data_IF_864727369174
#
_entry.id   IF_864727369174
#
_cell.length_a   1.000
_cell.length_b   1.000
_cell.length_c   1.000
_cell.angle_alpha   90.00
_cell.angle_beta   90.00
_cell.angle_gamma   90.00
#
_symmetry.space_group_name_H-M   'P 1'
#
loop_
_entity.id
_entity.type
_entity.pdbx_description
1 polymer ?
#
# COMPACT_ATOMS: atom_id res chain seq x y z
N UNK A 1 23.16 51.20 -6.49
CA UNK A 1 24.12 50.16 -7.23
C UNK A 1 24.53 49.14 -6.73
N UNK A 2 23.84 48.04 -7.45
CA UNK A 2 24.90 46.85 -6.61
C UNK A 2 26.01 46.25 -7.56
N UNK A 3 26.95 45.93 -7.13
CA UNK A 3 27.89 44.81 -7.36
C UNK A 3 27.82 43.76 -6.72
N UNK A 4 27.87 42.71 -6.85
CA UNK A 4 28.19 41.49 -8.32
C UNK A 4 28.10 40.46 -7.87
N UNK A 5 26.88 39.49 -8.40
CA UNK A 5 27.12 38.04 -8.14
C UNK A 5 28.52 36.90 -9.18
N UNK A 6 28.50 36.61 -8.20
CA UNK A 6 30.17 35.80 -8.82
C UNK A 6 29.34 34.30 -8.68
N UNK A 7 28.86 33.78 -10.22
CA UNK A 7 28.45 32.41 -10.65
C UNK A 7 29.51 31.71 -10.04
N UNK A 8 29.28 30.48 -9.06
CA UNK A 8 30.22 29.33 -8.68
C UNK A 8 28.77 27.90 -8.94
N UNK A 9 28.72 27.71 -9.68
CA UNK A 9 28.13 26.40 -10.19
C UNK A 9 28.82 24.75 -9.46
N UNK A 10 28.21 24.53 -8.41
CA UNK A 10 28.54 23.03 -8.13
C UNK A 10 27.05 22.27 -8.30
N UNK A 11 27.36 21.51 -8.69
CA UNK A 11 26.50 20.86 -9.92
C UNK A 11 26.25 19.53 -8.66
N UNK A 12 25.47 19.03 -8.08
CA UNK A 12 24.69 18.19 -6.80
C UNK A 12 24.06 16.99 -7.89
N UNK A 13 24.28 16.94 -9.22
CA UNK A 13 23.50 16.59 -10.16
C UNK A 13 23.98 15.05 -10.29
N UNK A 14 24.50 14.23 -9.31
CA UNK A 14 25.26 12.60 -9.57
C UNK A 14 24.89 11.66 -7.96
N UNK A 15 24.24 12.14 -7.00
CA UNK A 15 24.86 11.08 -5.99
C UNK A 15 22.87 10.35 -5.91
N UNK A 16 22.89 9.19 -5.76
CA UNK A 16 21.52 9.02 -6.03
C UNK A 16 21.37 8.81 -4.57
N UNK A 17 20.38 9.98 -4.19
CA UNK A 17 19.56 10.11 -3.23
C UNK A 17 18.61 8.95 -2.78
N UNK A 18 18.48 7.78 -1.23
CA UNK A 18 16.96 7.01 -1.36
C UNK A 18 15.98 7.82 -1.86
N UNK A 19 14.94 6.89 -2.60
CA UNK A 19 14.47 7.53 -3.61
C UNK A 19 13.11 7.96 -3.68
N UNK A 20 12.71 8.33 -2.23
CA UNK A 20 12.07 9.10 -1.29
C UNK A 20 12.18 10.27 -1.37
N UNK A 21 13.29 10.66 -1.50
CA UNK A 21 14.26 12.04 -1.44
C UNK A 21 14.24 12.72 -2.94
N UNK A 22 14.18 11.74 -3.91
CA UNK A 22 14.05 11.69 -5.41
C UNK A 22 13.26 12.84 -5.74
N UNK A 23 12.21 11.86 -5.29
CA UNK A 23 10.34 12.44 -5.57
C UNK A 23 10.42 13.95 -4.89
N UNK A 24 10.65 14.22 -3.96
CA UNK A 24 10.11 15.61 -3.23
C UNK A 24 11.25 16.64 -3.17
N UNK A 25 12.54 16.29 -4.38
CA UNK A 25 13.37 17.46 -4.95
C UNK A 25 13.34 17.68 -5.90
N UNK A 26 12.42 17.32 -6.88
CA UNK A 26 12.04 17.60 -8.41
C UNK A 26 10.62 19.13 -8.08
N UNK A 27 11.29 20.25 -7.23
CA UNK A 27 10.68 21.38 -7.83
C UNK A 27 11.89 22.48 -7.12
N UNK A 28 12.35 22.86 -8.26
CA UNK A 28 13.50 23.98 -8.81
C UNK A 28 14.50 25.08 -7.37
N UNK A 29 15.37 25.07 -7.47
CA UNK A 29 16.77 25.37 -7.18
C UNK A 29 16.17 27.30 -7.24
N UNK A 30 15.81 27.44 -6.14
CA UNK A 30 15.99 29.08 -5.30
C UNK A 30 14.79 29.16 -4.73
N UNK A 31 14.66 28.56 -3.20
CA UNK A 31 13.60 28.70 -2.40
C UNK A 31 12.76 27.84 -2.35
N UNK A 32 13.10 26.80 -2.18
CA UNK A 32 11.77 25.56 -2.23
C UNK A 32 11.29 25.34 -1.13
N UNK A 33 9.96 24.45 -1.27
CA UNK A 33 9.50 24.12 -0.13
C UNK A 33 9.40 22.78 -0.08
N UNK A 34 10.03 21.85 0.86
CA UNK A 34 10.23 21.02 0.92
C UNK A 34 8.94 20.20 2.12
N UNK A 35 7.99 19.88 1.71
CA UNK A 35 6.85 19.31 2.55
C UNK A 35 7.29 17.64 2.42
N UNK A 36 7.23 17.54 3.72
CA UNK A 36 7.41 15.75 4.43
C UNK A 36 6.73 15.62 6.03
N UNK A 37 6.95 14.73 5.64
CA UNK A 37 6.29 13.91 6.84
C UNK A 37 7.51 13.97 8.03
N UNK A 38 7.03 14.23 9.33
CA UNK A 38 8.05 14.47 10.49
C UNK A 38 8.55 12.99 10.34
N UNK A 39 7.79 11.80 10.57
CA UNK A 39 8.94 10.27 10.11
C UNK A 39 9.49 9.96 9.13
N UNK A 40 9.36 10.78 8.37
CA UNK A 40 10.42 10.35 6.96
C UNK A 40 11.97 11.40 7.06
N UNK A 41 11.99 12.56 7.96
CA UNK A 41 12.69 13.24 8.17
C UNK A 41 13.52 12.65 8.98
N UNK A 42 12.99 11.96 10.35
CA UNK A 42 13.95 11.10 11.13
C UNK A 42 14.51 10.32 10.58
N UNK A 43 13.47 9.38 9.64
CA UNK A 43 14.10 7.52 8.94
C UNK A 43 15.21 8.68 7.96
N UNK A 44 15.43 9.44 7.47
CA UNK A 44 16.41 9.96 6.61
C UNK A 44 17.70 9.93 7.98
N UNK A 45 17.21 10.61 8.76
CA UNK A 45 18.48 10.69 10.15
C UNK A 45 19.00 9.89 10.51
N UNK A 46 18.02 8.69 10.92
CA UNK A 46 18.48 7.46 11.30
C UNK A 46 19.56 6.65 10.44
N UNK A 47 18.73 6.37 9.46
CA UNK A 47 19.67 6.01 8.10
C UNK A 47 21.27 6.16 8.07
N UNK A 48 21.03 7.43 8.58
CA UNK A 48 22.72 7.95 8.07
C UNK A 48 23.55 7.26 9.57
N UNK A 49 22.65 7.08 10.60
CA UNK A 49 23.35 6.22 11.40
C UNK A 49 23.69 5.06 11.20
N UNK A 50 22.73 4.21 10.34
CA UNK A 50 22.23 2.81 10.44
C UNK A 50 23.28 2.44 9.36
N UNK A 51 24.27 3.58 8.41
CA UNK A 51 25.22 3.41 7.96
C UNK A 51 26.59 3.10 8.29
N UNK A 52 26.68 3.47 9.58
CA UNK A 52 27.99 4.01 10.25
C UNK A 52 27.88 2.23 10.99
N UNK A 53 26.76 2.31 11.56
CA UNK A 53 26.82 0.40 12.22
C UNK A 53 26.54 -0.86 11.20
N UNK A 54 26.47 -0.91 9.56
CA UNK A 54 26.07 -1.18 9.04
C UNK A 54 28.13 -2.21 8.85
N UNK A 55 28.31 -3.47 8.96
CA UNK A 55 29.55 -4.07 9.12
C UNK A 55 30.31 -3.92 7.68
N UNK A 56 31.86 -3.98 7.45
CA UNK A 56 32.41 -3.76 6.83
C UNK A 56 32.53 -4.46 5.46
N UNK A 57 31.52 -5.21 5.28
CA UNK A 57 31.87 -5.81 3.82
C UNK A 57 31.33 -5.27 2.42
N UNK A 58 30.96 -4.18 2.51
CA UNK A 58 30.44 -2.75 1.43
C UNK A 58 30.81 -1.76 1.74
N UNK A 59 32.22 -1.43 2.19
CA UNK A 59 32.91 -0.29 2.67
C UNK A 59 32.78 0.75 1.80
N UNK A 60 32.81 0.89 0.38
CA UNK A 60 32.87 1.93 -0.36
C UNK A 60 31.40 2.37 -0.76
N UNK A 61 30.64 1.79 -1.32
CA UNK A 61 28.94 2.21 -1.17
C UNK A 61 28.73 2.33 -0.11
N UNK A 62 28.05 2.24 1.29
CA UNK A 62 27.92 2.70 2.63
C UNK A 62 28.64 3.75 2.54
N UNK A 63 30.00 4.20 2.71
CA UNK A 63 30.54 5.43 2.88
C UNK A 63 30.01 6.35 2.10
N UNK A 64 29.84 6.35 0.74
CA UNK A 64 29.59 7.10 -0.28
C UNK A 64 27.99 8.00 -0.37
N UNK A 65 27.00 6.30 0.32
CA UNK A 65 25.68 6.87 1.09
C UNK A 65 26.04 7.79 2.36
N UNK A 66 26.19 7.49 3.19
CA UNK A 66 26.72 8.18 4.48
C UNK A 66 27.09 9.75 4.29
N UNK A 67 28.01 9.85 3.42
CA UNK A 67 28.49 11.14 2.51
C UNK A 67 27.79 12.35 2.46
N UNK A 68 26.42 11.27 1.34
CA UNK A 68 25.51 12.39 0.86
C UNK A 68 23.98 12.57 1.84
N UNK A 69 23.79 11.48 2.12
CA UNK A 69 22.91 11.91 3.63
C UNK A 69 23.55 13.03 4.64
N UNK A 70 24.69 13.18 4.78
CA UNK A 70 25.34 14.19 5.67
C UNK A 70 25.30 15.54 4.68
N UNK A 71 25.91 15.86 3.57
CA UNK A 71 25.85 16.82 2.79
C UNK A 71 24.48 17.23 2.76
N UNK A 72 23.33 16.69 2.34
CA UNK A 72 22.42 16.70 2.31
C UNK A 72 21.69 17.28 3.95
N UNK A 73 21.96 16.80 4.92
CA UNK A 73 21.62 17.32 6.35
C UNK A 73 22.42 18.71 6.26
N UNK A 74 23.55 18.55 6.31
CA UNK A 74 24.27 19.95 6.61
C UNK A 74 23.36 21.11 5.69
N UNK A 75 23.11 20.65 4.42
CA UNK A 75 22.49 21.97 3.38
C UNK A 75 20.59 22.20 4.03
N UNK A 76 20.44 21.13 4.81
CA UNK A 76 18.76 21.80 5.72
C UNK A 76 19.20 22.63 6.80
N UNK A 77 20.07 21.76 7.62
CA UNK A 77 20.15 22.80 8.69
C UNK A 77 21.01 23.92 8.42
N UNK A 78 21.35 24.30 7.34
CA UNK A 78 22.32 25.34 6.84
C UNK A 78 21.35 26.76 6.69
N UNK A 79 20.87 26.16 5.03
CA UNK A 79 19.70 26.89 3.81
C UNK A 79 18.20 26.69 4.71
N UNK A 80 17.67 25.89 5.05
CA UNK A 80 16.16 26.16 5.45
C UNK A 80 15.57 26.22 6.60
N UNK A 81 14.58 26.41 6.72
CA UNK A 81 13.92 26.40 7.80
C UNK A 81 12.37 25.47 8.20
N UNK A 82 12.15 24.52 9.25
CA UNK A 82 11.37 24.38 9.90
C UNK A 82 10.41 25.12 9.39
N UNK A 83 8.63 24.45 9.16
CA UNK A 83 8.02 24.73 9.23
C UNK A 83 6.55 23.47 9.90
N UNK A 84 6.21 23.91 10.85
CA UNK A 84 5.14 22.71 11.28
C UNK A 84 4.11 23.12 11.40
N UNK A 85 2.82 22.73 10.63
CA UNK A 85 1.40 23.24 10.77
C UNK A 85 0.85 22.04 11.71
N UNK A 86 -0.20 22.49 12.35
CA UNK A 86 -1.04 21.60 13.54
C UNK A 86 -0.28 21.11 14.62
N UNK A 87 0.68 21.76 15.04
CA UNK A 87 2.35 22.09 16.24
C UNK A 87 1.26 21.01 17.64
N UNK A 88 0.13 21.32 17.41
CA UNK A 88 -0.01 21.11 18.75
C UNK A 88 -1.21 19.35 18.34
N UNK A 89 -0.91 19.10 17.10
CA UNK A 89 -0.86 17.81 16.97
C UNK A 89 -0.19 16.62 16.34
N UNK A 90 1.04 17.90 16.03
CA UNK A 90 2.33 17.06 15.99
C UNK A 90 2.81 16.66 17.00
N UNK A 91 3.19 17.64 17.97
CA UNK A 91 4.03 17.31 19.66
C UNK A 91 2.71 17.04 20.64
N UNK A 92 1.62 16.36 20.25
CA UNK A 92 1.25 16.25 20.99
C UNK A 92 1.74 14.83 21.98
N UNK A 93 1.39 14.32 23.11
CA UNK A 93 1.85 13.26 24.09
C UNK A 93 1.19 12.08 23.55
N UNK A 94 0.10 11.85 22.52
CA UNK A 94 -0.40 11.22 22.45
C UNK A 94 -0.16 10.71 20.68
N UNK A 95 0.79 11.64 20.09
CA UNK A 95 1.39 11.12 18.94
C UNK A 95 2.45 9.90 19.03
N UNK A 96 2.46 8.75 18.60
CA UNK A 96 3.06 7.93 18.40
C UNK A 96 3.83 7.85 16.91
N UNK A 97 5.18 8.60 17.40
CA UNK A 97 5.69 7.91 15.70
C UNK A 97 6.42 6.43 15.32
N UNK A 98 5.88 6.01 14.58
CA UNK A 98 6.63 4.64 14.15
C UNK A 98 7.41 4.94 12.59
N UNK A 99 8.80 4.34 13.57
CA UNK A 99 10.11 4.72 12.39
C UNK A 99 10.76 3.07 11.37
N UNK A 100 10.36 3.04 10.56
CA UNK A 100 10.92 2.11 9.63
C UNK A 100 12.61 1.70 9.84
N UNK A 101 13.06 1.06 9.94
CA UNK A 101 14.50 1.03 9.86
C UNK A 101 14.66 -0.12 9.40
N UNK A 102 16.12 -0.13 8.14
CA UNK A 102 16.07 -1.07 7.36
C UNK A 102 16.30 -0.60 5.68
N UNK A 103 16.26 -1.70 4.52
CA UNK A 103 15.99 -1.26 3.32
C UNK A 103 14.58 -1.26 3.44
N UNK A 104 14.03 -0.22 2.61
CA UNK A 104 12.61 0.16 2.31
C UNK A 104 12.45 -1.03 1.45
N UNK A 105 11.69 -2.03 1.48
CA UNK A 105 11.19 -3.01 0.19
C UNK A 105 9.43 -2.50 0.00
N UNK A 106 9.74 -2.66 -1.01
CA UNK A 106 7.92 -2.12 -1.72
C UNK A 106 7.32 -2.86 -1.08
N UNK A 107 6.50 -3.17 -0.34
CA UNK A 107 5.11 -3.79 0.73
C UNK A 107 4.50 -5.17 -0.79
N UNK A 108 4.66 -5.68 -0.44
CA UNK A 108 4.45 -7.03 -1.58
C UNK A 108 3.76 -6.73 -2.63
N UNK A 109 3.55 -7.30 -3.86
CA UNK A 109 2.56 -7.08 -4.56
C UNK A 109 1.90 -5.76 -4.65
N UNK A 110 2.67 -4.47 -4.22
CA UNK A 110 2.73 -2.65 -4.49
C UNK A 110 2.64 -2.95 -5.53
N UNK A 111 1.85 -1.78 -6.58
CA UNK A 111 0.74 -1.03 -6.39
C UNK A 111 -0.40 -2.10 -6.68
N UNK A 112 -0.17 -3.16 -7.05
CA UNK A 112 -1.63 -4.15 -7.60
C UNK A 112 -2.45 -4.04 -6.43
N UNK A 113 -2.06 -4.47 -5.37
CA UNK A 113 -2.35 -4.82 -4.01
C UNK A 113 -3.26 -3.77 -3.48
N UNK A 114 -3.19 -2.45 -3.78
CA UNK A 114 -4.19 -1.62 -3.29
C UNK A 114 -5.39 -1.48 -4.58
N UNK A 115 -4.79 -1.69 -5.78
CA UNK A 115 -5.67 -1.20 -6.91
C UNK A 115 -6.96 -2.67 -6.59
N UNK A 116 -6.23 -3.77 -6.69
CA UNK A 116 -7.55 -5.11 -5.95
C UNK A 116 -8.17 -4.99 -4.72
N UNK A 117 -7.99 -4.03 -3.82
CA UNK A 117 -8.86 -4.07 -2.51
C UNK A 117 -9.67 -2.70 -3.17
N UNK A 118 -9.32 -1.84 -3.77
CA UNK A 118 -10.11 -0.80 -4.21
C UNK A 118 -11.36 -1.41 -4.97
N UNK A 119 -10.72 -1.89 -6.38
CA UNK A 119 -11.79 -2.50 -6.82
C UNK A 119 -12.92 -3.82 -6.25
N UNK A 120 -12.45 -4.65 -5.52
CA UNK A 120 -13.02 -5.26 -4.86
C UNK A 120 -14.03 -4.64 -3.57
N UNK A 121 -13.67 -3.86 -3.15
CA UNK A 121 -14.61 -2.61 -2.29
C UNK A 121 -15.70 -1.89 -3.61
N UNK A 122 -15.23 -1.50 -4.58
CA UNK A 122 -16.28 -0.77 -5.64
C UNK A 122 -17.71 -2.06 -5.85
N UNK A 123 -16.89 -3.16 -6.53
CA UNK A 123 -17.61 -4.38 -6.46
C UNK A 123 -18.86 -4.35 -5.30
N UNK A 124 -18.43 -3.81 -4.07
CA UNK A 124 -19.09 -4.54 -2.56
C UNK A 124 -20.22 -3.22 -2.34
N UNK A 125 -19.35 -2.27 -2.87
CA UNK A 125 -20.73 -0.86 -2.80
C UNK A 125 -22.08 -0.95 -3.85
N UNK A 126 -21.38 -1.42 -4.96
CA UNK A 126 -22.68 -2.16 -5.96
C UNK A 126 -23.57 -3.30 -5.38
N UNK A 127 -22.83 -3.89 -4.69
CA UNK A 127 -23.43 -5.42 -4.86
C UNK A 127 -24.60 -4.95 -3.24
N UNK A 128 -24.02 -4.83 -2.32
CA UNK A 128 -24.56 -4.12 -1.54
C UNK A 128 -25.93 -3.34 -1.46
N UNK A 129 -25.96 -2.51 -2.17
CA UNK A 129 -27.39 -1.45 -2.38
C UNK A 129 -28.39 -2.48 -2.73
N UNK A 130 -27.96 -3.09 -3.39
CA UNK A 130 -28.75 -4.35 -4.30
C UNK A 130 -29.65 -5.58 -3.67
N UNK A 131 -28.28 -6.00 -2.93
CA UNK A 131 -28.84 -6.89 -1.74
C UNK A 131 -29.75 -6.03 -0.88
N UNK A 132 -29.46 -4.81 -0.21
CA UNK A 132 -30.20 -4.59 0.95
C UNK A 132 -32.23 -4.45 0.49
N UNK A 133 -32.18 -3.46 -1.00
CA UNK A 133 -33.84 -3.86 -1.36
C UNK A 133 -34.21 -4.94 -1.00
N UNK A 134 -33.12 -6.20 -1.43
CA UNK A 134 -33.98 -7.97 -1.06
C UNK A 134 -34.21 -8.15 0.26
N UNK A 135 -33.13 -7.87 1.35
CA UNK A 135 -33.11 -8.45 2.82
C UNK A 135 -32.69 -7.22 3.56
N UNK A 136 -33.54 -6.09 3.54
CA UNK A 136 -33.69 -4.89 4.37
C UNK A 136 -32.70 -5.19 6.06
N UNK A 137 -33.05 -5.97 6.32
CA UNK A 137 -33.12 -6.74 7.61
C UNK A 137 -31.69 -6.90 8.10
N UNK A 138 -30.29 -7.07 6.70
CA UNK A 138 -29.15 -7.90 6.87
C UNK A 138 -28.24 -6.96 6.60
N UNK A 139 -28.71 -5.87 5.54
CA UNK A 139 -27.97 -5.11 5.02
C UNK A 139 -28.60 -3.50 5.16
N UNK A 140 -27.60 -2.72 5.54
CA UNK A 140 -28.34 -1.11 5.78
C UNK A 140 -27.01 -0.38 4.73
N UNK A 141 -27.68 0.56 3.45
CA UNK A 141 -27.10 0.79 2.42
C UNK A 141 -27.68 2.24 2.42
N UNK A 142 -26.71 3.62 2.65
CA UNK A 142 -27.37 4.45 2.63
C UNK A 142 -26.09 4.98 1.61
N UNK A 143 -25.96 6.37 1.02
CA UNK A 143 -25.47 7.42 0.36
C UNK A 143 -23.86 7.30 0.85
N UNK A 144 -23.45 7.46 2.22
CA UNK A 144 -22.92 7.48 3.08
C UNK A 144 -22.65 6.48 3.87
N UNK A 145 -22.99 5.48 4.37
CA UNK A 145 -22.65 3.95 4.67
C UNK A 145 -23.48 2.81 4.42
N UNK A 146 -22.52 1.77 4.08
CA UNK A 146 -22.77 0.19 3.46
C UNK A 146 -22.40 -0.70 5.27
N UNK A 147 -22.97 -1.44 5.08
CA UNK A 147 -22.80 -2.24 6.90
C UNK A 147 -23.28 -3.49 6.18
N UNK A 148 -23.05 -4.44 7.19
CA UNK A 148 -23.65 -5.96 6.45
C UNK A 148 -24.26 -6.45 8.41
N UNK A 149 -25.06 -6.36 8.83
CA UNK A 149 -25.20 -6.78 9.97
C UNK A 149 -25.49 -7.80 11.03
N UNK A 150 -25.79 -9.16 9.80
CA UNK A 150 -25.59 -10.46 10.32
C UNK A 150 -24.68 -11.37 9.61
N UNK A 151 -24.08 -12.30 10.13
CA UNK A 151 -23.63 -13.94 9.75
C UNK A 151 -24.00 -14.24 8.57
N UNK A 152 -25.36 -14.55 8.42
CA UNK A 152 -25.67 -14.83 7.06
C UNK A 152 -25.70 -13.66 5.89
N UNK A 153 -25.49 -12.52 5.98
CA UNK A 153 -25.30 -11.70 5.08
C UNK A 153 -23.84 -11.48 4.81
N UNK A 154 -23.23 -11.35 5.58
CA UNK A 154 -21.50 -11.75 5.30
C UNK A 154 -21.25 -12.74 4.18
N UNK A 155 -22.26 -14.01 4.26
CA UNK A 155 -22.10 -15.12 3.71
C UNK A 155 -22.69 -14.75 2.37
N UNK A 156 -23.35 -13.96 2.39
CA UNK A 156 -24.58 -13.80 1.11
C UNK A 156 -23.54 -13.04 0.21
N UNK A 157 -23.09 -11.80 0.80
CA UNK A 157 -22.10 -11.10 0.24
C UNK A 157 -20.67 -11.82 -0.23
N UNK A 158 -20.15 -12.64 0.68
CA UNK A 158 -18.73 -12.90 0.27
C UNK A 158 -18.98 -14.18 -1.04
N UNK A 159 -20.24 -14.77 -1.15
CA UNK A 159 -20.63 -15.98 -2.67
C UNK A 159 -21.03 -15.00 -3.97
N UNK A 160 -21.97 -13.49 -3.70
CA UNK A 160 -21.90 -12.79 -4.57
C UNK A 160 -20.77 -12.39 -5.32
N UNK A 161 -19.70 -11.72 -4.27
CA UNK A 161 -18.45 -11.22 -5.02
C UNK A 161 -17.27 -11.82 -5.31
N UNK A 162 -17.29 -13.26 -4.96
CA UNK A 162 -17.01 -14.46 -5.71
C UNK A 162 -17.24 -14.55 -6.86
N UNK A 163 -18.88 -14.91 -6.85
CA UNK A 163 -19.47 -15.15 -8.40
C UNK A 163 -19.00 -14.04 -9.60
N UNK A 164 -19.22 -12.91 -9.04
CA UNK A 164 -18.94 -11.32 -9.64
C UNK A 164 -17.39 -11.41 -10.54
N UNK A 165 -16.53 -11.62 -9.47
CA UNK A 165 -15.08 -11.97 -9.87
C UNK A 165 -14.84 -13.25 -10.70
N UNK A 166 -15.38 -14.42 -10.25
CA UNK A 166 -15.29 -15.05 -11.31
C UNK A 166 -15.89 -14.92 -12.67
N UNK A 167 -16.69 -14.37 -13.01
CA UNK A 167 -17.44 -13.98 -13.84
C UNK A 167 -16.54 -12.54 -14.86
N UNK A 168 -15.52 -12.26 -14.52
CA UNK A 168 -14.56 -11.52 -15.10
C UNK A 168 -14.88 -10.08 -14.38
N UNK A 169 -15.60 -9.56 -13.65
CA UNK A 169 -16.09 -8.15 -12.95
C UNK A 169 -14.71 -7.53 -12.13
N UNK A 170 -13.99 -7.96 -12.04
CA UNK A 170 -12.71 -7.94 -11.49
C UNK A 170 -11.79 -7.63 -13.10
N UNK A 171 -11.04 -6.74 -13.02
CA UNK A 171 -10.46 -6.26 -14.25
C UNK A 171 -8.98 -6.80 -14.31
N UNK A 172 -8.38 -7.04 -13.38
CA UNK A 172 -7.02 -7.54 -13.35
C UNK A 172 -6.80 -8.89 -12.66
N UNK A 173 -8.35 -9.31 -13.04
CA UNK A 173 -8.49 -10.73 -12.66
C UNK A 173 -9.40 -11.48 -14.11
N UNK A 174 -9.21 -11.07 -15.13
CA UNK A 174 -10.38 -11.04 -15.86
C UNK A 174 -9.97 -11.97 -16.81
N UNK A 175 -8.49 -12.85 -16.64
CA UNK A 175 -8.10 -14.00 -17.27
C UNK A 175 -9.18 -15.56 -16.89
N UNK A 176 -9.38 -15.51 -15.58
CA UNK A 176 -10.59 -16.02 -14.87
C UNK A 176 -11.58 -16.93 -15.40
N UNK A 177 -11.88 -16.20 -16.60
CA UNK A 177 -13.58 -16.20 -17.44
C UNK A 177 -13.02 -17.61 -18.35
N UNK A 178 -12.11 -17.62 -18.76
CA UNK A 178 -11.48 -18.55 -19.84
C UNK A 178 -11.39 -19.68 -19.36
N UNK A 179 -11.10 -20.20 -17.72
CA UNK A 179 -10.95 -21.55 -17.13
C UNK A 179 -12.40 -22.62 -17.29
N UNK A 180 -11.64 -23.23 -17.41
CA UNK A 180 -12.28 -24.82 -17.44
C UNK A 180 -13.50 -25.05 -16.15
N UNK A 181 -14.91 -25.61 -16.24
CA UNK A 181 -15.51 -25.71 -15.54
C UNK A 181 -14.93 -26.09 -13.95
N UNK A 182 -13.93 -27.35 -14.07
CA UNK A 182 -13.75 -27.84 -12.55
C UNK A 182 -12.69 -27.16 -12.19
N UNK A 183 -11.75 -25.98 -12.97
CA UNK A 183 -11.21 -25.23 -12.10
C UNK A 183 -11.89 -23.70 -11.93
N UNK A 184 -12.81 -23.50 -12.42
CA UNK A 184 -13.76 -22.46 -11.64
C UNK A 184 -14.05 -22.90 -10.29
N UNK A 185 -15.04 -23.80 -10.14
CA UNK A 185 -15.50 -24.96 -8.75
C UNK A 185 -14.43 -24.44 -7.74
N UNK A 186 -13.24 -25.34 -8.15
CA UNK A 186 -11.84 -25.16 -7.54
C UNK A 186 -11.71 -23.65 -7.00
N UNK A 187 -11.89 -22.99 -7.74
CA UNK A 187 -11.54 -21.73 -7.37
C UNK A 187 -12.57 -20.63 -6.30
N UNK A 188 -13.74 -20.97 -6.62
CA UNK A 188 -14.82 -20.56 -5.92
C UNK A 188 -14.85 -21.11 -4.28
N UNK A 189 -14.48 -22.60 -4.15
CA UNK A 189 -14.13 -22.87 -3.14
C UNK A 189 -12.85 -22.29 -2.67
N UNK A 190 -11.88 -22.38 -3.28
CA UNK A 190 -10.52 -21.72 -2.75
C UNK A 190 -10.74 -20.10 -2.13
N UNK A 191 -11.95 -19.62 -2.48
CA UNK A 191 -11.57 -17.76 -2.33
C UNK A 191 -12.69 -17.86 -1.09
N UNK A 192 -13.66 -18.62 -1.12
CA UNK A 192 -15.11 -18.65 0.02
C UNK A 192 -14.77 -18.87 1.16
N UNK A 193 -13.74 -20.92 1.21
CA UNK A 193 -13.99 -21.55 2.17
C UNK A 193 -12.23 -20.83 2.96
N UNK A 194 -12.63 -20.36 4.50
CA UNK A 194 -11.49 -20.25 5.57
C UNK A 194 -10.58 -21.39 5.32
N UNK A 195 -10.75 -22.51 4.83
CA UNK A 195 -10.06 -23.74 5.12
C UNK A 195 -10.33 -24.81 3.81
N UNK A 196 -10.17 -24.26 2.43
CA UNK A 196 -10.49 -25.40 1.49
C UNK A 196 -9.94 -26.43 1.36
N UNK A 197 -10.35 -27.35 0.97
CA UNK A 197 -10.02 -29.23 0.40
C UNK A 197 -8.58 -28.65 0.09
N UNK A 198 -7.67 -29.71 0.40
CA UNK A 198 -6.57 -30.00 -0.24
C UNK A 198 -6.01 -29.86 -2.08
N UNK A 199 -7.01 -31.13 -2.41
CA UNK A 199 -7.35 -30.98 -3.98
C UNK A 199 -7.79 -29.21 -5.11
N UNK A 200 -8.46 -28.70 -4.31
CA UNK A 200 -9.07 -27.35 -4.59
C UNK A 200 -7.34 -26.59 -4.19
N UNK A 201 -6.61 -26.29 -3.43
CA UNK A 201 -5.84 -26.64 -3.27
C UNK A 201 -4.67 -26.24 -4.57
N UNK A 202 -3.98 -27.64 -4.62
CA UNK A 202 -3.49 -27.81 -5.33
C UNK A 202 -4.03 -28.14 -6.92
N UNK A 203 -5.65 -27.77 -7.04
CA UNK A 203 -5.60 -27.55 -8.65
C UNK A 203 -5.74 -25.80 -8.95
N UNK A 204 -6.26 -25.13 -7.89
CA UNK A 204 -5.83 -23.43 -8.15
C UNK A 204 -4.23 -22.84 -8.25
N UNK A 205 -3.90 -23.47 -7.01
CA UNK A 205 -2.15 -23.08 -7.39
C UNK A 205 -1.54 -23.55 -8.38
N UNK A 206 -1.67 -24.89 -9.13
CA UNK A 206 -0.98 -25.42 -10.65
C UNK A 206 -1.59 -24.14 -11.57
N UNK A 207 -2.93 -24.47 -11.92
CA UNK A 207 -3.37 -23.43 -12.66
C UNK A 207 -2.54 -22.09 -12.72
N UNK A 208 -2.58 -21.18 -11.25
CA UNK A 208 -2.52 -20.05 -11.68
C UNK A 208 -0.75 -20.16 -10.68
N UNK A 209 -0.04 -20.65 -11.13
CA UNK A 209 1.37 -21.14 -10.43
C UNK A 209 2.42 -19.81 -11.32
N UNK A 210 1.87 -19.66 -12.52
CA UNK A 210 2.31 -18.40 -13.46
C UNK A 210 1.79 -16.76 -13.55
N UNK A 211 2.48 -16.34 -13.51
CA UNK A 211 2.16 -14.57 -12.93
C UNK A 211 1.26 -14.19 -11.72
N UNK A 212 0.96 -13.14 -11.68
CA UNK A 212 0.60 -12.61 -10.45
C UNK A 212 -1.22 -13.33 -9.77
N UNK A 213 -1.62 -14.04 -10.41
CA UNK A 213 -2.44 -15.19 -10.52
C UNK A 213 -2.74 -15.34 -8.83
N UNK A 214 -1.81 -16.14 -8.50
CA UNK A 214 -1.94 -16.69 -7.21
C UNK A 214 -1.68 -15.63 -5.94
N UNK A 215 -1.02 -14.34 -6.03
CA UNK A 215 -1.64 -13.36 -5.22
C UNK A 215 -2.60 -12.70 -5.07
N UNK A 216 -3.37 -12.67 -6.26
CA UNK A 216 -4.61 -12.44 -6.18
C UNK A 216 -5.89 -13.34 -5.21
N UNK A 217 -5.39 -14.57 -5.58
CA UNK A 217 -6.30 -15.63 -5.26
C UNK A 217 -6.01 -15.45 -3.58
N UNK A 218 -4.93 -15.78 -3.22
CA UNK A 218 -4.79 -15.08 -2.33
C UNK A 218 -4.88 -14.38 -1.11
N UNK A 219 -4.87 -13.06 -1.67
CA UNK A 219 -5.45 -11.60 -1.30
C UNK A 219 -6.86 -11.84 -1.47
N UNK A 220 -8.00 -12.50 -2.50
CA UNK A 220 -9.19 -12.86 -2.38
C UNK A 220 -9.68 -13.64 -1.30
N UNK A 221 -8.86 -14.45 -1.07
CA UNK A 221 -9.30 -15.39 0.09
C UNK A 221 -8.79 -15.26 1.45
N UNK A 222 -8.16 -14.18 1.66
CA UNK A 222 -7.85 -13.30 2.97
C UNK A 222 -9.10 -12.61 3.36
N UNK A 223 -9.70 -11.61 1.95
CA UNK A 223 -10.59 -10.58 2.00
C UNK A 223 -11.98 -11.75 2.28
N UNK A 224 -12.07 -12.18 1.32
CA UNK A 224 -13.27 -13.20 1.57
C UNK A 224 -13.79 -14.24 2.40
N UNK A 225 -13.07 -15.13 2.06
CA UNK A 225 -13.25 -16.47 2.91
C UNK A 225 -12.32 -16.52 4.26
N UNK A 226 -11.47 -15.74 4.43
CA UNK A 226 -11.02 -15.35 6.21
C UNK A 226 -11.94 -13.94 7.12
N UNK A 227 -12.57 -13.79 5.96
CA UNK A 227 -13.54 -12.24 6.62
C UNK A 227 -13.18 -11.43 6.90
N UNK A 228 -11.93 -10.70 6.47
CA UNK A 228 -11.37 -9.39 6.60
C UNK A 228 -12.50 -8.21 6.10
N UNK A 229 -12.96 -8.37 4.76
CA UNK A 229 -13.98 -7.40 4.62
C UNK A 229 -15.01 -7.87 5.37
N UNK A 230 -15.72 -8.86 5.80
CA UNK A 230 -17.17 -8.81 6.21
C UNK A 230 -16.79 -8.50 7.68
N UNK A 231 -15.79 -8.63 8.10
CA UNK A 231 -15.20 -7.76 9.37
C UNK A 231 -15.22 -6.29 9.59
N UNK A 232 -14.62 -5.69 8.44
CA UNK A 232 -14.52 -4.50 8.27
C UNK A 232 -15.79 -4.04 8.12
N UNK A 233 -16.55 -4.29 7.00
CA UNK A 233 -18.22 -3.73 7.16
C UNK A 233 -19.34 -4.08 8.24
N UNK A 234 -18.62 -4.62 9.16
CA UNK A 234 -19.74 -4.87 10.54
C UNK A 234 -19.28 -3.70 11.52
N UNK A 235 -17.44 -3.87 11.25
CA UNK A 235 -17.22 -2.45 12.43
C UNK A 235 -17.94 -1.11 12.36
N UNK A 236 -17.71 -0.50 13.50
CA UNK A 236 -18.62 0.79 13.44
C UNK A 236 -18.03 1.89 13.09
#
# INVERSE_FOLDING_TARGET
MCPGWFVGSTDISTTPLPGHLEFLLLQEMRGGIVLCEPESLLSFKLSALESTLGGKDEATSVQDHFRSILETQYLFDKDSRDVIDESDVVFSTKSELTYTMGQKQTADFSPWRRRLIESILGLAAETIPKLSQQYPDKFEADSKRIRVLDRSASRMLAEQLAQRILDGELPEFSHVTGQEAHIREAMLQYVLEAEPAADAIATVEESFRRAHGNQILLLLRGLIGRGVLSHSLRKR
#
